data_IF_398470912887
#
_entry.id   IF_398470912887
#
_cell.length_a   1.000
_cell.length_b   1.000
_cell.length_c   1.000
_cell.angle_alpha   90.00
_cell.angle_beta   90.00
_cell.angle_gamma   90.00
#
_symmetry.space_group_name_H-M   'P 1'
#
loop_
_entity.id
_entity.type
_entity.pdbx_description
1 polymer ?
#
# COMPACT_ATOMS: atom_id res chain seq x y z
N UNK A 1 30.72 0.44 41.58
CA UNK A 1 30.41 -0.36 40.65
C UNK A 1 29.29 -0.13 39.30
N UNK A 2 30.05 -0.93 37.85
CA UNK A 2 29.69 -0.09 36.94
C UNK A 2 28.60 -1.34 36.03
N UNK A 3 27.91 -0.20 35.51
CA UNK A 3 26.42 -0.89 34.87
C UNK A 3 26.54 -1.03 33.53
N UNK A 4 27.20 -2.38 32.84
CA UNK A 4 27.54 -2.15 31.19
C UNK A 4 25.85 -2.84 31.18
N UNK A 5 25.45 -1.70 30.42
CA UNK A 5 24.11 -2.22 29.46
C UNK A 5 24.80 -3.13 28.35
N UNK A 6 24.39 -4.10 28.07
CA UNK A 6 24.40 -4.78 26.96
C UNK A 6 23.84 -4.07 25.88
N UNK A 7 23.71 -4.10 24.43
CA UNK A 7 22.74 -3.14 23.50
C UNK A 7 22.37 -4.66 23.46
N UNK A 8 21.05 -4.84 23.35
CA UNK A 8 20.43 -6.04 23.04
C UNK A 8 20.50 -6.24 21.51
N UNK A 9 20.41 -6.79 20.65
CA UNK A 9 20.89 -6.78 18.98
C UNK A 9 19.75 -6.96 18.21
N UNK A 10 19.25 -5.97 17.10
CA UNK A 10 18.31 -5.80 16.53
C UNK A 10 17.66 -6.94 16.07
N UNK A 11 16.39 -7.48 15.55
CA UNK A 11 16.54 -8.38 14.98
C UNK A 11 16.67 -8.32 13.28
N UNK A 12 17.21 -9.93 13.08
CA UNK A 12 17.91 -9.66 11.76
C UNK A 12 16.72 -9.79 10.75
N UNK A 13 17.06 -9.06 9.94
CA UNK A 13 15.98 -8.48 9.18
C UNK A 13 16.21 -9.58 7.37
N UNK A 14 16.88 -10.66 7.43
CA UNK A 14 17.55 -11.28 6.49
C UNK A 14 16.61 -13.01 6.66
N UNK A 15 16.00 -13.33 7.76
CA UNK A 15 15.61 -14.64 7.53
C UNK A 15 13.96 -14.83 7.08
N UNK A 16 13.22 -14.07 7.00
CA UNK A 16 11.41 -14.03 7.04
C UNK A 16 11.26 -14.75 5.50
N UNK A 17 12.40 -14.25 4.51
CA UNK A 17 11.52 -13.83 3.46
C UNK A 17 11.96 -15.49 2.39
N UNK A 18 13.06 -16.03 2.70
CA UNK A 18 13.40 -17.84 2.44
C UNK A 18 12.20 -18.72 2.78
N UNK A 19 11.41 -18.49 3.43
CA UNK A 19 10.77 -19.15 4.18
C UNK A 19 9.20 -19.57 4.01
N UNK A 20 8.65 -18.99 2.85
CA UNK A 20 7.49 -19.03 2.20
C UNK A 20 7.30 -19.82 0.80
N UNK A 21 7.14 -21.09 1.15
CA UNK A 21 7.37 -22.41 -0.04
C UNK A 21 5.66 -22.96 -0.56
N UNK A 22 6.05 -23.44 -1.54
CA UNK A 22 4.62 -23.55 -2.40
C UNK A 22 3.70 -24.07 -1.45
N UNK A 23 3.68 -24.92 -0.37
CA UNK A 23 3.01 -25.38 0.41
C UNK A 23 2.15 -24.37 1.22
N UNK A 24 2.83 -23.15 1.67
CA UNK A 24 2.46 -22.05 2.53
C UNK A 24 1.41 -21.21 1.48
N UNK A 25 1.36 -21.64 0.45
CA UNK A 25 0.86 -20.91 -0.86
C UNK A 25 -0.81 -21.60 -1.03
N UNK A 26 0.27 -23.10 -1.25
CA UNK A 26 -1.44 -23.94 -1.17
C UNK A 26 -2.06 -24.15 0.03
N UNK A 27 -1.66 -23.75 1.05
CA UNK A 27 -2.71 -24.02 2.33
C UNK A 27 -3.21 -22.49 2.08
N UNK A 28 -2.67 -21.50 2.29
CA UNK A 28 -3.53 -20.20 2.34
C UNK A 28 -4.16 -20.07 1.13
N UNK A 29 -4.37 -20.94 -0.01
CA UNK A 29 -5.80 -21.07 -1.13
C UNK A 29 -5.42 -19.93 -1.93
N UNK A 30 -4.09 -19.67 -2.19
CA UNK A 30 -3.61 -18.26 -3.52
C UNK A 30 -3.82 -19.08 -4.36
N UNK A 31 -3.98 -20.32 -5.17
CA UNK A 31 -3.82 -20.85 -6.08
C UNK A 31 -5.98 -20.54 -6.84
N UNK A 32 -6.65 -20.33 -6.17
CA UNK A 32 -7.90 -19.92 -6.52
C UNK A 32 -8.16 -18.64 -6.88
N UNK A 33 -8.48 -18.85 -8.50
CA UNK A 33 -8.42 -17.62 -9.34
C UNK A 33 -10.10 -16.61 -9.46
N UNK A 34 -10.39 -16.83 -10.51
CA UNK A 34 -11.67 -16.33 -10.51
C UNK A 34 -12.42 -17.70 -11.68
N UNK A 35 -13.55 -17.44 -11.66
CA UNK A 35 -14.65 -18.35 -12.53
C UNK A 35 -13.87 -17.78 -14.00
N UNK A 36 -14.46 -19.18 -15.16
CA UNK A 36 -14.22 -18.88 -16.13
C UNK A 36 -14.80 -17.69 -17.09
N UNK A 37 -15.43 -17.35 -16.93
CA UNK A 37 -16.58 -16.07 -17.46
C UNK A 37 -16.09 -14.70 -17.13
N UNK A 38 -14.58 -14.70 -15.85
CA UNK A 38 -14.31 -13.05 -15.73
C UNK A 38 -12.82 -13.32 -15.52
N UNK A 39 -12.22 -14.27 -16.49
CA UNK A 39 -10.61 -13.88 -16.59
C UNK A 39 -10.33 -13.29 -17.66
N UNK A 40 -8.71 -12.94 -17.76
CA UNK A 40 -8.51 -12.23 -18.78
C UNK A 40 -7.49 -12.84 -19.59
N UNK A 41 -7.74 -12.84 -21.05
CA UNK A 41 -7.25 -14.04 -21.83
C UNK A 41 -5.45 -13.99 -21.51
N UNK A 42 -4.89 -12.75 -21.34
CA UNK A 42 -3.60 -12.31 -21.42
C UNK A 42 -3.00 -13.59 -20.32
N UNK A 43 -3.78 -13.58 -18.91
CA UNK A 43 -3.51 -14.56 -18.08
C UNK A 43 -3.43 -15.60 -18.28
N UNK A 44 -3.51 -16.70 -19.71
CA UNK A 44 -3.19 -17.82 -20.24
C UNK A 44 -2.10 -18.37 -19.60
N UNK A 45 -0.95 -17.45 -19.62
CA UNK A 45 0.50 -18.50 -19.19
C UNK A 45 0.57 -18.81 -17.30
N UNK A 46 0.11 -18.14 -16.79
CA UNK A 46 -0.14 -18.36 -14.89
C UNK A 46 -1.02 -19.05 -14.91
N UNK A 47 -2.06 -19.66 -15.93
CA UNK A 47 -2.67 -20.78 -15.21
C UNK A 47 -2.18 -21.83 -15.73
N UNK A 48 -2.36 -23.02 -14.73
CA UNK A 48 -2.53 -23.88 -14.30
C UNK A 48 -3.61 -24.71 -14.62
N UNK A 49 -4.63 -24.73 -14.44
CA UNK A 49 -5.79 -25.65 -15.25
C UNK A 49 -7.60 -25.06 -14.97
N UNK A 50 -8.30 -25.44 -14.90
CA UNK A 50 -9.68 -25.28 -14.49
C UNK A 50 -9.82 -26.26 -13.93
N UNK A 51 -10.50 -26.19 -13.10
CA UNK A 51 -11.64 -27.10 -11.79
C UNK A 51 -12.59 -26.42 -11.36
N UNK A 52 -14.08 -26.94 -11.96
CA UNK A 52 -15.44 -26.74 -11.15
C UNK A 52 -16.21 -25.29 -11.52
N UNK A 53 -15.67 -24.78 -12.90
CA UNK A 53 -15.89 -23.42 -13.31
C UNK A 53 -14.54 -22.06 -12.90
N UNK A 54 -13.93 -22.75 -12.26
CA UNK A 54 -12.66 -21.86 -11.59
C UNK A 54 -11.57 -22.17 -12.19
N UNK A 55 -10.65 -21.00 -12.61
CA UNK A 55 -9.04 -21.20 -12.51
C UNK A 55 -8.46 -21.01 -11.49
N UNK A 56 -7.42 -22.00 -11.86
CA UNK A 56 -6.49 -22.34 -10.92
C UNK A 56 -5.07 -21.74 -11.36
N UNK A 57 -4.55 -21.08 -10.52
CA UNK A 57 -3.01 -20.64 -10.51
C UNK A 57 -2.02 -21.05 -10.35
N UNK A 58 -0.98 -20.62 -11.60
CA UNK A 58 0.02 -22.26 -11.00
C UNK A 58 0.89 -20.97 -10.22
N UNK A 59 1.41 -22.43 -9.05
CA UNK A 59 1.75 -21.68 -7.99
C UNK A 59 3.17 -21.80 -7.61
N UNK A 60 4.20 -22.68 -8.80
CA UNK A 60 5.45 -22.36 -9.00
C UNK A 60 5.78 -20.96 -9.92
N UNK A 61 5.23 -20.41 -10.46
CA UNK A 61 4.98 -19.10 -11.67
C UNK A 61 5.20 -18.51 -10.52
N UNK A 62 4.05 -18.31 -9.50
CA UNK A 62 3.26 -17.58 -8.33
C UNK A 62 4.63 -17.17 -7.28
N UNK A 63 5.39 -18.96 -7.05
CA UNK A 63 6.80 -18.66 -6.17
C UNK A 63 7.55 -18.04 -6.44
N UNK A 64 8.27 -18.16 -8.05
CA UNK A 64 9.44 -17.89 -8.47
C UNK A 64 9.05 -16.36 -8.69
N UNK A 65 8.27 -15.55 -9.12
CA UNK A 65 7.91 -14.13 -8.91
C UNK A 65 8.08 -13.89 -8.10
N UNK A 66 7.37 -14.54 -6.59
CA UNK A 66 7.53 -13.81 -5.47
C UNK A 66 9.12 -13.70 -4.95
N UNK A 67 9.44 -14.84 -5.24
CA UNK A 67 11.08 -14.84 -5.29
C UNK A 67 11.59 -13.62 -5.79
N UNK A 68 11.09 -12.92 -6.98
CA UNK A 68 12.10 -12.20 -7.37
C UNK A 68 11.29 -10.92 -6.99
N UNK A 69 10.22 -10.41 -6.38
CA UNK A 69 9.49 -9.26 -6.10
C UNK A 69 10.22 -9.00 -4.39
N UNK A 70 10.64 -10.24 -4.02
CA UNK A 70 11.20 -10.29 -2.81
C UNK A 70 12.53 -9.52 -2.53
N UNK A 71 13.57 -10.16 -3.52
CA UNK A 71 15.01 -9.51 -3.91
C UNK A 71 14.88 -8.20 -4.20
N UNK A 72 13.57 -7.87 -5.39
CA UNK A 72 13.90 -6.28 -5.87
C UNK A 72 13.07 -5.34 -4.79
N UNK A 73 12.56 -5.47 -3.33
CA UNK A 73 12.25 -4.95 -2.72
C UNK A 73 13.24 -4.93 -1.60
N UNK A 74 14.26 -5.76 -1.62
CA UNK A 74 15.36 -5.69 -0.36
C UNK A 74 16.39 -5.13 -0.80
N UNK A 75 16.52 -4.71 -2.05
CA UNK A 75 17.28 -3.98 -2.84
C UNK A 75 16.89 -2.86 -2.93
N UNK A 76 15.77 -2.21 -2.84
CA UNK A 76 15.17 -1.18 -2.59
C UNK A 76 15.79 -0.35 -1.12
N UNK A 77 14.71 -1.16 -0.22
CA UNK A 77 15.45 -1.33 1.24
C UNK A 77 16.43 -1.07 1.51
N UNK A 78 17.56 -1.71 1.13
CA UNK A 78 19.05 -1.63 1.16
C UNK A 78 19.43 0.10 0.89
N UNK A 79 18.79 0.48 -0.47
CA UNK A 79 18.95 1.63 -0.59
C UNK A 79 18.08 2.95 0.06
N UNK A 80 17.29 2.65 0.95
CA UNK A 80 16.34 3.37 1.76
C UNK A 80 15.50 3.86 0.97
N UNK A 81 15.00 3.42 0.01
CA UNK A 81 14.24 4.23 -0.86
C UNK A 81 12.61 3.60 -0.70
N UNK A 82 11.57 4.92 -0.84
CA UNK A 82 10.36 4.32 -0.15
C UNK A 82 9.67 3.73 -0.95
N UNK A 83 8.51 2.75 -0.56
CA UNK A 83 7.76 2.01 -0.79
C UNK A 83 6.20 2.06 -0.56
N UNK A 84 5.25 2.53 -2.10
CA UNK A 84 3.84 3.42 -1.48
C UNK A 84 3.25 2.13 -1.43
N UNK A 85 2.56 1.43 -0.12
CA UNK A 85 1.22 0.47 -0.13
C UNK A 85 0.24 0.74 -0.60
N UNK A 86 -0.33 0.00 -1.74
CA UNK A 86 -1.62 0.52 -2.00
C UNK A 86 -2.91 -1.36 -2.22
N UNK A 87 -3.80 -0.64 -1.35
CA UNK A 87 -4.66 -1.85 -1.20
C UNK A 87 -6.05 -1.47 -0.59
N UNK A 88 -6.67 -0.89 -1.36
CA UNK A 88 -8.55 -0.55 -1.51
C UNK A 88 -9.53 -1.51 -1.36
N UNK A 89 -8.67 -3.08 -1.54
CA UNK A 89 -10.09 -3.50 -1.48
C UNK A 89 -9.83 -4.17 0.01
N UNK A 90 -11.63 -3.88 0.36
CA UNK A 90 -12.10 -4.07 1.44
C UNK A 90 -11.35 -5.45 2.85
N UNK A 91 -10.39 -6.60 1.61
CA UNK A 91 -10.15 -7.51 3.00
C UNK A 91 -8.39 -7.05 2.81
N UNK A 92 -7.87 -6.19 1.68
CA UNK A 92 -6.59 -6.07 2.17
C UNK A 92 -6.30 -4.64 2.92
N UNK A 93 -7.49 -3.86 3.12
CA UNK A 93 -7.26 -2.41 3.86
C UNK A 93 -6.31 -2.68 4.71
N UNK A 94 -6.71 -3.44 5.70
CA UNK A 94 -6.31 -3.59 7.47
C UNK A 94 -4.44 -4.11 7.65
N UNK A 95 -4.65 -5.79 6.81
CA UNK A 95 -3.32 -6.38 6.84
C UNK A 95 -2.09 -5.06 5.85
N UNK A 96 -2.48 -4.23 4.92
CA UNK A 96 -1.91 -3.38 4.58
C UNK A 96 -1.14 -1.69 5.15
N UNK A 97 -2.44 -1.16 6.00
CA UNK A 97 -2.25 -0.40 6.86
C UNK A 97 -1.06 -1.08 8.02
N UNK A 98 -1.33 -2.23 8.69
CA UNK A 98 -0.35 -3.30 9.54
C UNK A 98 0.95 -2.58 9.19
N UNK A 99 0.90 -3.37 8.30
CA UNK A 99 2.43 -3.73 7.86
C UNK A 99 3.16 -2.74 7.03
N UNK A 100 2.36 -1.77 6.28
CA UNK A 100 3.26 -0.24 6.26
C UNK A 100 3.59 0.54 7.33
N UNK A 101 2.69 0.74 8.37
CA UNK A 101 3.01 1.50 9.65
C UNK A 101 3.61 0.85 10.40
N UNK A 102 4.09 -0.90 10.22
CA UNK A 102 5.44 -1.74 10.91
C UNK A 102 6.64 -0.92 9.91
N UNK A 103 6.43 -1.09 9.11
CA UNK A 103 7.79 -0.56 8.21
C UNK A 103 7.84 0.93 7.91
N UNK A 104 7.45 1.26 8.63
CA UNK A 104 7.39 2.84 8.20
C UNK A 104 6.99 3.71 6.92
N UNK A 105 6.58 2.88 5.98
CA UNK A 105 6.11 3.62 4.90
C UNK A 105 4.47 3.66 4.41
N UNK A 106 4.60 4.74 3.40
CA UNK A 106 3.17 5.35 3.09
C UNK A 106 2.31 4.55 2.43
N UNK A 107 0.96 4.62 3.14
CA UNK A 107 -0.10 3.50 2.92
C UNK A 107 -1.37 4.65 2.12
N UNK A 108 -2.04 3.89 0.92
CA UNK A 108 -3.59 4.16 0.59
C UNK A 108 -4.68 2.88 0.68
N UNK A 109 -5.45 3.28 1.39
CA UNK A 109 -6.26 1.87 2.18
C UNK A 109 -7.69 2.08 1.69
N UNK A 110 -7.80 3.66 2.06
CA UNK A 110 -9.54 3.86 1.68
C UNK A 110 -9.36 4.17 -0.08
N UNK A 111 -9.95 5.36 -0.53
CA UNK A 111 -9.97 5.38 -1.91
C UNK A 111 -8.49 6.20 -2.78
N UNK A 112 -7.82 5.47 -3.94
CA UNK A 112 -6.84 6.57 -4.52
C UNK A 112 -7.44 7.68 -5.29
N UNK A 113 -7.07 8.51 -4.82
CA UNK A 113 -7.27 9.99 -5.29
C UNK A 113 -6.51 10.34 -6.76
N UNK A 114 -7.33 10.46 -7.33
CA UNK A 114 -6.69 10.54 -9.07
C UNK A 114 -5.72 11.82 -9.15
N UNK A 115 -4.48 11.17 -9.78
CA UNK A 115 -3.26 12.51 -9.37
C UNK A 115 -2.73 12.83 -8.24
N UNK A 116 -2.70 11.42 -7.27
CA UNK A 116 -2.14 11.26 -6.60
C UNK A 116 -0.54 10.84 -6.68
N UNK A 117 -0.27 10.85 -7.54
CA UNK A 117 0.79 10.65 -8.27
C UNK A 117 1.88 11.69 -8.80
N UNK A 118 0.93 11.64 -10.25
CA UNK A 118 0.66 12.22 -11.37
C UNK A 118 0.57 13.95 -10.59
N UNK A 119 -0.08 14.23 -10.03
CA UNK A 119 -0.09 15.70 -9.60
C UNK A 119 0.11 15.91 -7.77
N UNK A 120 1.29 15.01 -7.58
CA UNK A 120 1.79 15.46 -5.89
C UNK A 120 1.67 16.72 -5.28
N UNK A 121 2.22 17.67 -6.14
CA UNK A 121 1.87 19.25 -5.83
C UNK A 121 1.06 19.72 -5.35
N UNK A 122 -0.31 18.64 -5.87
CA UNK A 122 -1.84 19.22 -5.49
C UNK A 122 -2.14 18.67 -4.12
N UNK A 123 -2.20 17.21 -4.05
CA UNK A 123 -1.83 16.36 -3.15
C UNK A 123 -1.13 17.24 -1.42
N UNK A 124 0.33 17.63 -2.12
CA UNK A 124 1.10 17.82 -0.99
C UNK A 124 0.24 19.41 -0.24
N UNK A 125 -0.36 20.30 -1.21
CA UNK A 125 -1.12 21.54 -0.47
C UNK A 125 -2.45 20.79 0.08
N UNK A 126 -3.14 19.49 0.00
CA UNK A 126 -4.34 19.01 0.65
C UNK A 126 -3.49 18.39 2.34
N UNK A 127 -2.05 17.73 2.09
CA UNK A 127 -1.65 17.13 3.09
C UNK A 127 -1.16 18.79 4.25
N UNK A 128 -0.85 19.56 3.63
CA UNK A 128 -0.36 20.63 4.58
C UNK A 128 -1.79 21.37 4.99
N UNK A 129 -2.46 21.77 4.00
CA UNK A 129 -4.24 22.33 4.85
C UNK A 129 -4.49 20.86 6.27
N UNK A 130 -4.35 19.93 5.83
CA UNK A 130 -4.84 18.94 6.94
C UNK A 130 -3.98 18.74 7.89
N UNK A 131 -2.82 19.38 8.30
CA UNK A 131 -1.95 19.79 9.33
C UNK A 131 -2.45 20.96 10.09
N UNK A 132 -2.98 22.27 9.07
CA UNK A 132 -3.35 23.12 9.42
C UNK A 132 -4.34 22.88 10.63
N UNK A 133 -5.77 22.51 9.77
CA UNK A 133 -6.80 21.73 11.00
C UNK A 133 -6.33 21.24 11.89
N UNK A 134 -5.42 20.77 11.63
CA UNK A 134 -5.26 19.29 13.21
C UNK A 134 -4.55 20.34 14.42
N UNK A 135 -3.42 21.08 13.65
CA UNK A 135 -2.84 22.40 14.70
C UNK A 135 -4.30 23.16 15.35
N UNK A 136 -5.33 23.82 14.26
CA UNK A 136 -6.11 24.37 15.14
C UNK A 136 -7.25 23.89 16.07
N UNK A 137 -7.31 22.77 15.63
CA UNK A 137 -8.25 21.45 16.21
C UNK A 137 -7.82 21.17 17.94
N UNK A 138 -6.58 20.72 17.42
CA UNK A 138 -5.42 20.15 18.37
C UNK A 138 -4.16 20.67 19.53
N UNK A 139 -3.98 21.95 18.91
CA UNK A 139 -2.77 22.93 18.67
C UNK A 139 -2.61 23.67 20.15
N UNK A 140 -1.56 23.82 20.57
CA UNK A 140 -1.15 24.97 22.04
C UNK A 140 -1.88 25.94 21.79
N UNK A 141 -2.74 26.60 20.65
CA UNK A 141 -2.74 28.25 20.58
C UNK A 141 -4.28 28.08 20.59
N UNK A 142 -4.87 27.64 22.42
CA UNK A 142 -6.26 28.35 23.03
C UNK A 142 -6.85 29.37 22.35
N UNK A 143 -6.43 30.65 22.15
CA UNK A 143 -6.55 31.96 21.30
C UNK A 143 -6.69 31.48 20.15
N UNK A 144 -6.46 30.73 19.08
CA UNK A 144 -7.73 30.84 17.96
C UNK A 144 -8.63 29.82 18.03
N UNK A 145 -8.50 28.63 18.93
CA UNK A 145 -9.64 27.85 18.87
C UNK A 145 -11.01 28.36 19.63
N UNK A 146 -11.09 29.45 20.89
CA UNK A 146 -11.62 30.82 21.81
C UNK A 146 -12.14 31.74 20.39
N UNK A 147 -11.58 31.97 19.73
CA UNK A 147 -11.87 32.74 18.83
C UNK A 147 -13.24 32.09 17.48
N UNK A 148 -13.28 31.01 17.52
CA UNK A 148 -14.32 30.49 16.77
C UNK A 148 -15.50 30.03 17.88
N UNK A 149 -16.14 30.07 16.67
CA UNK A 149 -17.80 30.25 16.94
C UNK A 149 -17.96 28.58 16.92
N UNK A 150 -18.69 27.33 17.51
CA UNK A 150 -19.01 26.12 17.57
C UNK A 150 -19.75 26.00 16.11
N UNK A 151 -20.25 26.07 15.33
CA UNK A 151 -20.19 25.98 13.74
C UNK A 151 -19.32 25.83 13.44
N UNK A 152 -18.13 27.45 13.31
CA UNK A 152 -17.06 27.21 12.37
C UNK A 152 -16.36 25.95 13.16
N UNK A 153 -15.92 25.67 14.40
CA UNK A 153 -15.58 24.34 14.81
C UNK A 153 -15.85 22.97 14.48
N UNK A 154 -17.10 22.96 14.42
CA UNK A 154 -17.85 21.28 13.66
C UNK A 154 -17.50 21.65 11.78
N UNK A 155 -17.26 22.58 11.35
CA UNK A 155 -16.96 22.97 10.07
C UNK A 155 -15.57 22.37 9.81
N UNK A 156 -14.91 23.02 10.33
CA UNK A 156 -13.17 22.48 10.27
C UNK A 156 -13.02 20.90 10.67
N UNK A 157 -13.78 20.54 11.31
CA UNK A 157 -13.72 19.04 12.50
C UNK A 157 -14.00 18.17 11.23
N UNK A 158 -15.12 18.39 10.39
CA UNK A 158 -15.49 17.67 9.20
C UNK A 158 -14.95 17.88 8.00
N UNK A 159 -14.51 18.72 7.69
CA UNK A 159 -13.38 19.03 6.73
C UNK A 159 -11.89 18.06 7.12
N UNK A 160 -11.26 17.89 7.95
CA UNK A 160 -10.57 17.44 8.79
C UNK A 160 -10.61 16.32 8.54
N UNK A 161 -12.17 15.52 8.90
CA UNK A 161 -12.45 14.18 8.97
C UNK A 161 -11.89 13.68 7.67
N UNK A 162 -12.51 14.32 6.63
CA UNK A 162 -12.51 14.19 5.54
C UNK A 162 -11.63 13.82 4.51
N UNK A 163 -10.52 14.88 4.74
CA UNK A 163 -9.23 14.73 4.48
C UNK A 163 -8.25 13.46 5.32
N UNK A 164 -8.38 13.25 6.34
CA UNK A 164 -7.69 12.48 7.15
C UNK A 164 -8.12 11.21 6.89
N UNK A 165 -9.43 10.80 6.28
CA UNK A 165 -10.17 9.51 5.90
C UNK A 165 -9.22 9.02 4.93
N UNK A 166 -8.76 9.85 4.09
CA UNK A 166 -8.18 9.49 2.52
C UNK A 166 -6.66 9.92 2.56
N UNK A 167 -6.09 10.43 3.22
CA UNK A 167 -5.06 11.29 3.51
C UNK A 167 -3.84 10.48 4.49
N UNK A 168 -4.41 10.10 5.29
CA UNK A 168 -3.77 9.68 7.02
C UNK A 168 -2.39 8.36 6.42
N UNK A 169 -2.22 7.72 5.51
CA UNK A 169 -1.40 6.36 5.32
C UNK A 169 -0.37 7.54 4.32
N UNK A 170 -0.69 8.77 4.21
CA UNK A 170 0.81 9.14 2.79
C UNK A 170 1.17 10.83 3.94
N UNK A 171 0.74 10.97 5.38
CA UNK A 171 0.74 12.46 5.66
C UNK A 171 2.54 12.79 5.70
N UNK A 172 2.64 11.17 5.83
CA UNK A 172 4.67 11.58 5.62
C UNK A 172 5.34 11.52 4.27
N UNK A 173 4.53 11.65 3.60
CA UNK A 173 5.61 11.71 2.20
C UNK A 173 5.78 12.79 1.83
N UNK A 174 7.16 13.38 1.64
CA UNK A 174 7.65 14.58 0.91
C UNK A 174 8.15 14.11 -0.76
N UNK A 175 8.06 13.31 -1.56
CA UNK A 175 8.16 13.31 -2.30
C UNK A 175 7.47 11.84 -3.16
N UNK A 176 7.25 11.98 -4.58
CA UNK A 176 6.99 10.48 -5.29
C UNK A 176 7.78 9.02 -4.77
N UNK A 177 7.03 7.92 -4.55
CA UNK A 177 7.75 6.94 -4.14
C UNK A 177 8.18 6.51 -5.16
N UNK A 178 9.74 5.76 -4.55
CA UNK A 178 10.66 5.01 -5.43
C UNK A 178 9.78 3.77 -6.12
N UNK A 179 9.03 3.13 -5.65
CA UNK A 179 8.08 1.62 -6.46
C UNK A 179 6.87 2.09 -5.76
N UNK A 180 5.59 1.22 -6.48
CA UNK A 180 4.34 0.73 -5.84
C UNK A 180 4.52 -0.31 -5.89
N UNK A 181 3.66 -1.04 -4.01
CA UNK A 181 3.27 -1.84 -4.01
C UNK A 181 1.43 -2.25 -4.18
N UNK A 182 1.51 -2.82 -5.10
CA UNK A 182 -0.32 -2.75 -5.27
C UNK A 182 -1.08 -4.44 -5.00
N UNK A 183 -2.45 -4.03 -4.49
CA UNK A 183 -3.17 -5.97 -4.19
C UNK A 183 -4.33 -5.38 -4.86
N UNK A 184 -4.27 -6.10 -6.22
CA UNK A 184 -5.53 -6.07 -7.37
C UNK A 184 -5.33 -5.09 -8.10
N UNK A 185 -4.48 -5.46 -8.80
CA UNK A 185 -4.24 -4.18 -9.91
C UNK A 185 -5.38 -3.72 -11.25
N UNK A 186 -6.06 -4.52 -11.21
CA UNK A 186 -7.45 -4.23 -11.79
C UNK A 186 -8.35 -3.35 -10.92
N UNK A 187 -8.47 -3.31 -9.75
CA UNK A 187 -9.14 -2.25 -9.29
C UNK A 187 -8.09 -0.83 -9.22
N UNK A 188 -6.62 -1.12 -8.46
CA UNK A 188 -6.23 0.18 -8.55
C UNK A 188 -5.64 0.59 -10.38
N UNK A 189 -6.59 0.35 -11.03
CA UNK A 189 -6.18 0.59 -12.27
C UNK A 189 -5.55 2.04 -12.84
N UNK A 190 -6.31 2.89 -11.71
CA UNK A 190 -5.78 4.50 -12.05
C UNK A 190 -4.19 4.53 -11.46
N UNK A 191 -3.75 3.99 -10.12
CA UNK A 191 -2.51 4.18 -9.79
C UNK A 191 -1.83 3.55 -10.62
N UNK A 192 -1.42 2.37 -11.10
CA UNK A 192 -0.67 1.51 -12.00
C UNK A 192 -1.07 2.36 -12.88
N UNK A 193 -1.46 3.12 -14.12
CA UNK A 193 -1.72 4.10 -15.07
C UNK A 193 -0.58 5.27 -14.66
N UNK A 194 -1.15 6.04 -13.39
CA UNK A 194 -0.14 7.44 -12.68
C UNK A 194 1.50 6.35 -13.02
N UNK A 195 1.43 5.22 -12.23
CA UNK A 195 2.99 5.09 -11.84
C UNK A 195 3.92 4.65 -12.54
N UNK A 196 2.88 4.17 -14.20
CA UNK A 196 3.94 3.97 -15.35
C UNK A 196 3.93 5.52 -16.18
N UNK A 197 3.21 5.97 -15.84
CA UNK A 197 3.52 7.46 -16.40
C UNK A 197 4.12 8.14 -16.13
N UNK A 198 4.99 7.91 -14.81
CA UNK A 198 6.00 8.48 -13.97
C UNK A 198 7.10 7.46 -14.07
N UNK A 199 6.84 6.43 -14.81
CA UNK A 199 7.99 5.51 -14.85
C UNK A 199 8.44 4.80 -13.42
N UNK A 200 7.78 4.81 -12.71
CA UNK A 200 7.55 4.10 -11.10
C UNK A 200 7.56 2.59 -11.24
N UNK A 201 8.36 1.61 -10.50
CA UNK A 201 8.17 0.31 -11.06
C UNK A 201 6.91 -0.31 -10.22
N UNK A 202 6.47 -1.05 -10.48
CA UNK A 202 4.83 -1.41 -9.60
C UNK A 202 5.02 -3.16 -9.62
N UNK A 203 5.06 -2.77 -7.84
CA UNK A 203 4.96 -4.94 -7.79
C UNK A 203 3.26 -5.50 -7.22
N UNK A 204 2.78 -5.69 -8.50
CA UNK A 204 1.56 -5.91 -8.44
C UNK A 204 0.64 -7.77 -8.11
N UNK A 205 0.36 -7.51 -6.75
CA UNK A 205 -0.50 -8.80 -6.43
C UNK A 205 -1.60 -9.29 -7.51
N UNK A 206 -1.97 -10.00 -8.16
CA UNK A 206 -2.65 -10.33 -9.45
C UNK A 206 -3.29 -10.86 -9.38
N UNK A 207 -5.19 -11.42 -9.57
CA UNK A 207 -5.60 -12.46 -9.97
C UNK A 207 -5.73 -13.00 -11.38
N UNK A 208 -6.33 -13.97 -11.80
CA UNK A 208 -6.95 -14.24 -13.29
C UNK A 208 -7.64 -13.51 -13.81
N UNK A 209 -8.20 -12.34 -13.28
CA UNK A 209 -8.97 -11.86 -14.17
C UNK A 209 -7.98 -10.35 -14.32
N UNK A 210 -6.99 -9.72 -14.10
CA UNK A 210 -6.53 -8.83 -13.93
C UNK A 210 -5.52 -9.16 -15.50
N UNK A 211 -5.08 -7.46 -15.35
CA UNK A 211 -4.30 -7.63 -16.86
C UNK A 211 -2.36 -7.71 -16.39
N UNK A 212 -1.93 -8.72 -17.29
CA UNK A 212 -0.31 -8.99 -16.59
C UNK A 212 0.44 -7.84 -17.10
N UNK A 213 0.00 -7.49 -18.20
CA UNK A 213 1.07 -6.16 -18.70
C UNK A 213 1.53 -4.58 -18.07
#
# INVERSE_FOLDING_TARGET
MSDTTVPTPAPEAGAVASSVGIKDLLEAGVHFGHQTRRWNPKMKQYIFGERNGIYIIDLQKTHRLLQEALQFVQELASQRNNVLFIGTKRQAQEPIAEQAKRCGMPFVTERWLGGLLTNFVTVRRSLERLRELEMTLTGPQETQRERLTKKELAHIDKEREKLEKNLTGIKGMKSVPDAVFVIDTRLEAIAVAEARKLKIPVIGVRDTNCDPD
#
